data_IF_048134022509
#
_entry.id   IF_048134022509
#
_cell.length_a   1.000
_cell.length_b   1.000
_cell.length_c   1.000
_cell.angle_alpha   90.00
_cell.angle_beta   90.00
_cell.angle_gamma   90.00
#
_symmetry.space_group_name_H-M   'P 1'
#
loop_
_entity.id
_entity.type
_entity.pdbx_description
1 polymer ?
#
# COMPACT_ATOMS: atom_id res chain seq x y z
N UNK A 1 7.07 -68.77 42.24
CA UNK A 1 6.12 -67.59 41.65
C UNK A 1 7.28 -66.98 40.47
N UNK A 2 6.68 -65.98 39.69
CA UNK A 2 7.30 -64.64 39.16
C UNK A 2 9.27 -63.73 39.86
N UNK A 3 10.26 -63.83 38.92
CA UNK A 3 10.12 -62.66 37.62
C UNK A 3 10.11 -61.31 38.59
N UNK A 4 10.70 -60.28 38.36
CA UNK A 4 12.34 -59.86 37.97
C UNK A 4 12.89 -58.99 38.80
N UNK A 5 14.28 -58.59 37.71
CA UNK A 5 14.87 -58.46 36.84
C UNK A 5 16.31 -57.77 37.17
N UNK A 6 16.94 -57.87 36.45
CA UNK A 6 17.96 -57.21 35.13
C UNK A 6 18.08 -55.71 35.64
N UNK A 7 19.61 -54.94 35.73
CA UNK A 7 20.66 -55.48 35.03
C UNK A 7 21.28 -54.32 33.90
N UNK A 8 22.51 -53.76 34.17
CA UNK A 8 22.97 -52.84 34.06
C UNK A 8 23.30 -51.91 33.07
N UNK A 9 24.19 -50.80 32.45
CA UNK A 9 25.71 -50.16 31.83
C UNK A 9 25.23 -50.78 30.52
N UNK A 10 26.02 -49.95 29.33
CA UNK A 10 26.53 -48.13 29.36
C UNK A 10 26.84 -47.88 28.07
N UNK A 11 26.95 -46.43 27.77
CA UNK A 11 27.67 -45.73 26.48
C UNK A 11 28.32 -46.96 25.59
N UNK A 12 28.49 -46.48 24.02
CA UNK A 12 29.44 -45.50 23.69
C UNK A 12 29.35 -45.55 22.21
N UNK A 13 29.21 -44.82 20.86
CA UNK A 13 29.66 -44.01 20.12
C UNK A 13 29.23 -45.45 18.59
N UNK A 14 28.64 -45.06 17.78
CA UNK A 14 28.55 -45.41 16.43
C UNK A 14 28.89 -43.80 15.52
N UNK A 15 29.39 -44.02 14.27
CA UNK A 15 29.62 -42.77 13.62
C UNK A 15 28.59 -43.17 12.08
N UNK A 16 28.00 -42.10 11.77
CA UNK A 16 27.18 -42.04 10.70
C UNK A 16 27.95 -42.14 9.46
N UNK A 17 27.48 -43.06 8.29
CA UNK A 17 28.35 -43.26 7.01
C UNK A 17 27.35 -42.15 6.39
N UNK A 18 27.78 -40.60 6.23
CA UNK A 18 27.84 -39.80 4.70
C UNK A 18 27.58 -40.19 3.60
N UNK A 19 26.45 -40.05 3.31
CA UNK A 19 25.80 -40.91 2.04
C UNK A 19 26.11 -39.48 1.21
N UNK A 20 27.13 -40.11 0.58
CA UNK A 20 27.66 -39.48 -0.88
C UNK A 20 26.39 -39.46 -2.24
N UNK A 21 25.36 -38.39 -1.94
CA UNK A 21 24.32 -38.32 -3.13
C UNK A 21 24.67 -37.99 -4.22
N UNK A 22 24.80 -38.78 -5.33
CA UNK A 22 25.79 -38.81 -6.80
C UNK A 22 24.73 -38.07 -7.89
N UNK A 23 24.97 -36.50 -7.47
CA UNK A 23 24.23 -35.69 -8.35
C UNK A 23 24.82 -35.62 -9.86
N UNK A 24 24.07 -36.34 -10.64
CA UNK A 24 24.10 -36.75 -11.84
C UNK A 24 23.99 -35.39 -12.57
N UNK A 25 25.05 -35.23 -13.13
CA UNK A 25 24.93 -34.43 -14.20
C UNK A 25 24.08 -34.59 -15.45
N UNK A 26 22.71 -34.21 -15.69
CA UNK A 26 21.82 -34.16 -16.53
C UNK A 26 22.80 -33.00 -17.77
N UNK A 27 22.17 -33.42 -19.28
CA UNK A 27 22.93 -33.61 -20.34
C UNK A 27 22.38 -32.22 -19.95
N UNK A 28 23.19 -30.89 -20.24
CA UNK A 28 22.94 -29.49 -20.84
C UNK A 28 21.58 -28.78 -21.46
N UNK A 29 19.99 -28.73 -21.30
CA UNK A 29 19.62 -28.29 -22.25
C UNK A 29 19.95 -26.81 -22.47
N UNK A 30 20.40 -26.79 -23.56
CA UNK A 30 20.92 -25.56 -24.32
C UNK A 30 20.13 -23.92 -23.54
N UNK A 31 20.68 -23.11 -23.40
CA UNK A 31 19.64 -21.75 -22.69
C UNK A 31 18.86 -21.99 -23.86
N UNK A 32 17.51 -21.65 -23.69
CA UNK A 32 16.58 -21.47 -24.01
C UNK A 32 15.99 -20.07 -23.64
N UNK A 33 16.64 -18.62 -24.94
CA UNK A 33 15.88 -17.57 -24.45
C UNK A 33 14.79 -17.36 -24.20
N UNK A 34 14.32 -16.98 -23.30
CA UNK A 34 13.26 -17.04 -22.43
C UNK A 34 12.81 -15.74 -23.82
N UNK A 35 11.17 -15.96 -24.53
CA UNK A 35 10.72 -15.06 -25.33
C UNK A 35 10.50 -13.95 -24.25
N UNK A 36 10.39 -13.47 -22.76
CA UNK A 36 10.37 -12.80 -22.38
C UNK A 36 11.81 -11.85 -22.53
N UNK A 37 12.87 -12.46 -22.41
CA UNK A 37 14.13 -12.01 -22.71
C UNK A 37 14.38 -10.96 -23.76
N UNK A 38 13.41 -11.40 -24.76
CA UNK A 38 13.55 -10.42 -25.90
C UNK A 38 13.27 -9.22 -26.02
N UNK A 39 12.47 -8.61 -25.24
CA UNK A 39 12.08 -7.04 -24.47
C UNK A 39 12.80 -6.64 -23.45
N UNK A 40 13.42 -5.37 -23.66
CA UNK A 40 14.31 -4.49 -22.53
C UNK A 40 12.96 -4.13 -21.63
N UNK A 41 13.36 -3.92 -19.93
CA UNK A 41 12.74 -4.04 -19.08
C UNK A 41 11.75 -3.25 -19.03
N UNK A 42 12.40 -1.95 -19.59
CA UNK A 42 11.28 -0.88 -19.76
C UNK A 42 10.11 -0.84 -20.49
N UNK A 43 10.22 -1.56 -21.36
CA UNK A 43 8.89 -2.25 -22.11
C UNK A 43 7.67 -3.25 -21.06
N UNK A 44 8.19 -3.90 -20.56
CA UNK A 44 7.73 -5.13 -19.87
C UNK A 44 6.94 -4.44 -18.37
N UNK A 45 7.95 -3.14 -18.00
CA UNK A 45 7.40 -1.79 -17.07
C UNK A 45 6.55 -0.66 -17.35
N UNK A 46 5.90 -0.45 -18.94
CA UNK A 46 5.31 0.35 -19.55
C UNK A 46 4.28 -1.03 -19.82
N UNK A 47 4.06 -2.29 -19.97
CA UNK A 47 3.08 -3.17 -20.13
C UNK A 47 2.40 -3.61 -18.67
N UNK A 48 3.26 -3.60 -17.76
CA UNK A 48 2.65 -3.92 -16.16
C UNK A 48 2.24 -2.57 -15.77
N UNK A 49 2.73 -1.01 -16.27
CA UNK A 49 1.69 -0.14 -16.16
C UNK A 49 0.47 -0.18 -16.60
N UNK A 50 -0.05 -0.34 -17.86
CA UNK A 50 -0.80 -0.12 -18.71
C UNK A 50 -1.88 -1.59 -17.56
N UNK A 51 -1.48 -2.28 -17.34
CA UNK A 51 -2.45 -3.84 -16.45
C UNK A 51 -2.45 -2.94 -14.86
N UNK A 52 -1.90 -2.24 -14.51
CA UNK A 52 -2.09 -2.00 -13.03
C UNK A 52 -2.93 -0.92 -13.21
N UNK A 53 -2.95 0.25 -14.42
CA UNK A 53 -4.33 1.24 -14.67
C UNK A 53 -5.45 0.48 -14.82
N UNK A 54 -5.33 -0.64 -15.34
CA UNK A 54 -6.80 -1.29 -15.82
C UNK A 54 -7.40 -2.06 -14.63
N UNK A 55 -6.74 -2.71 -14.17
CA UNK A 55 -7.00 -3.67 -12.86
C UNK A 55 -5.81 -4.27 -11.79
N UNK A 56 -6.37 -4.18 -10.72
CA UNK A 56 -5.19 -4.14 -9.69
C UNK A 56 -5.43 -6.16 -9.82
N UNK A 57 -6.13 -6.57 -9.79
CA UNK A 57 -6.16 -7.92 -9.69
C UNK A 57 -5.17 -8.74 -10.98
N UNK A 58 -5.13 -8.44 -12.09
CA UNK A 58 -4.52 -8.69 -13.27
C UNK A 58 -3.20 -8.47 -13.24
N UNK A 59 -3.01 -6.75 -12.28
CA UNK A 59 -1.38 -6.96 -11.94
C UNK A 59 -0.92 -7.75 -11.12
N UNK A 60 -1.21 -8.47 -9.94
CA UNK A 60 -1.25 -9.62 -9.00
C UNK A 60 -1.16 -11.00 -9.99
N UNK A 61 -2.43 -11.28 -10.68
CA UNK A 61 -2.22 -12.48 -11.86
C UNK A 61 -0.61 -12.52 -12.95
N UNK A 62 -0.53 -11.22 -13.23
CA UNK A 62 1.00 -10.63 -13.99
C UNK A 62 1.80 -11.38 -13.22
N UNK A 63 1.75 -10.90 -11.59
CA UNK A 63 3.32 -10.87 -10.67
C UNK A 63 3.26 -12.74 -10.88
N UNK A 64 2.31 -13.40 -10.43
CA UNK A 64 2.08 -14.33 -10.36
C UNK A 64 3.10 -15.73 -11.40
N UNK A 65 3.03 -15.23 -12.65
CA UNK A 65 3.20 -15.83 -13.91
C UNK A 65 4.52 -16.26 -13.79
N UNK A 66 5.51 -15.04 -13.79
CA UNK A 66 6.97 -15.45 -13.75
C UNK A 66 8.09 -13.68 -13.13
N UNK A 67 9.41 -14.12 -13.00
CA UNK A 67 9.94 -13.34 -12.74
C UNK A 67 10.11 -12.32 -13.34
N UNK A 68 10.56 -12.40 -14.57
CA UNK A 68 10.47 -10.91 -15.26
C UNK A 68 9.51 -10.20 -15.21
N UNK A 69 8.31 -10.52 -15.00
CA UNK A 69 6.66 -9.78 -14.65
C UNK A 69 6.37 -9.68 -12.99
N UNK A 70 7.09 -10.17 -12.29
CA UNK A 70 7.25 -9.86 -10.97
C UNK A 70 8.18 -8.90 -10.85
N UNK A 71 9.25 -8.67 -11.29
CA UNK A 71 10.66 -7.57 -11.49
C UNK A 71 10.31 -6.19 -11.94
N UNK A 72 9.31 -6.35 -13.11
CA UNK A 72 8.86 -5.08 -13.97
C UNK A 72 7.46 -4.47 -13.07
N UNK A 73 6.49 -5.52 -12.46
CA UNK A 73 5.13 -5.24 -11.94
C UNK A 73 5.86 -4.17 -10.52
N UNK A 74 6.48 -4.32 -9.81
CA UNK A 74 7.44 -3.77 -8.66
C UNK A 74 8.11 -2.70 -8.78
N UNK A 75 8.17 -2.12 -10.16
CA UNK A 75 8.51 -1.03 -10.46
C UNK A 75 7.69 0.46 -9.65
N UNK A 76 8.43 1.08 -9.52
CA UNK A 76 7.59 2.24 -8.91
C UNK A 76 6.53 3.33 -9.88
N UNK A 77 6.81 3.39 -11.27
CA UNK A 77 6.24 3.44 -12.57
C UNK A 77 5.17 3.49 -12.38
N UNK A 78 4.72 1.75 -11.98
CA UNK A 78 3.67 0.98 -11.93
C UNK A 78 2.71 1.27 -11.05
N UNK A 79 3.26 1.48 -9.57
CA UNK A 79 2.76 1.93 -8.25
C UNK A 79 2.01 3.25 -8.75
N UNK A 80 3.14 4.44 -9.29
CA UNK A 80 2.38 5.47 -9.05
C UNK A 80 0.88 5.32 -10.21
N UNK A 81 0.87 4.44 -11.35
CA UNK A 81 -0.31 4.73 -11.95
C UNK A 81 -1.30 3.90 -11.51
N UNK A 82 -1.22 2.99 -10.75
CA UNK A 82 -1.99 1.51 -10.51
C UNK A 82 -3.29 2.29 -10.21
N UNK A 83 -4.41 1.78 -10.34
CA UNK A 83 -5.96 2.08 -10.48
C UNK A 83 -6.04 1.05 -8.85
N UNK A 84 -6.71 1.62 -8.16
CA UNK A 84 -7.87 1.73 -6.44
C UNK A 84 -9.15 1.97 -6.90
N UNK A 85 -9.62 2.03 -7.40
CA UNK A 85 -10.98 2.10 -7.51
C UNK A 85 -11.71 0.86 -7.16
N UNK A 86 -11.03 0.03 -7.32
CA UNK A 86 -11.46 -1.58 -6.75
C UNK A 86 -11.48 -1.81 -5.12
N UNK A 87 -10.23 -1.09 -5.04
CA UNK A 87 -10.03 -0.88 -3.46
C UNK A 87 -10.86 -0.31 -2.37
N UNK A 88 -12.19 -1.00 -1.98
CA UNK A 88 -12.77 -0.38 -0.86
C UNK A 88 -12.47 0.84 0.28
N UNK A 89 -12.67 1.92 -0.21
CA UNK A 89 -11.83 2.99 0.72
C UNK A 89 -12.48 2.42 2.42
N UNK A 90 -13.53 2.41 2.89
CA UNK A 90 -14.28 1.89 3.86
C UNK A 90 -14.76 0.27 4.48
N UNK A 91 -13.35 0.05 4.93
CA UNK A 91 -13.78 -1.29 5.44
C UNK A 91 -12.54 -1.28 6.94
N UNK A 92 -12.61 -0.15 7.60
CA UNK A 92 -11.60 0.22 8.75
C UNK A 92 -10.83 -0.66 9.42
N UNK A 93 -11.12 -2.13 9.82
CA UNK A 93 -10.93 -3.24 10.71
C UNK A 93 -10.04 -4.79 10.07
N UNK A 94 -10.31 -4.79 9.02
CA UNK A 94 -9.73 -6.29 8.15
C UNK A 94 -8.36 -6.09 7.53
N UNK A 95 -7.36 -5.02 7.37
CA UNK A 95 -6.18 -4.96 6.24
C UNK A 95 -5.23 -5.54 7.09
N UNK A 96 -4.88 -5.65 8.06
CA UNK A 96 -3.44 -6.00 8.64
C UNK A 96 -2.78 -6.71 8.31
N UNK A 97 -2.75 -7.96 7.62
CA UNK A 97 -2.39 -9.17 7.61
C UNK A 97 -2.57 -8.83 5.49
N UNK A 98 -3.63 -8.42 4.71
CA UNK A 98 -3.86 -8.20 3.85
C UNK A 98 -2.58 -7.53 2.84
N UNK A 99 -1.61 -8.51 2.09
CA UNK A 99 -0.91 -7.67 0.80
C UNK A 99 -1.12 -6.31 -0.06
N UNK A 100 -2.96 -6.22 -0.34
CA UNK A 100 -3.08 -5.15 -0.68
C UNK A 100 -2.98 -3.87 -0.09
N UNK A 101 -2.36 -4.21 1.35
CA UNK A 101 -1.94 -2.70 2.08
C UNK A 101 -0.81 -2.50 2.03
N UNK A 102 0.34 -3.94 1.70
CA UNK A 102 1.82 -3.13 1.31
C UNK A 102 2.13 -2.41 0.12
N UNK A 103 1.06 -3.58 -0.99
CA UNK A 103 0.94 -2.27 -2.10
C UNK A 103 -0.11 -0.76 -2.19
N UNK A 104 -0.32 -0.42 -1.29
CA UNK A 104 -1.45 1.04 -0.93
C UNK A 104 -0.30 1.48 -0.51
N UNK A 105 0.62 1.15 0.53
CA UNK A 105 1.94 2.00 1.19
C UNK A 105 2.92 2.27 -0.11
N UNK A 106 3.38 1.29 -0.90
CA UNK A 106 4.11 1.28 -2.30
C UNK A 106 3.61 1.86 -3.31
N UNK A 107 2.06 2.40 -3.49
CA UNK A 107 1.22 3.31 -4.38
C UNK A 107 1.83 4.51 -3.87
N UNK A 108 1.27 4.70 -2.29
CA UNK A 108 1.41 5.88 -2.11
C UNK A 108 3.00 6.60 -1.94
N UNK A 109 3.80 6.02 -1.85
CA UNK A 109 5.59 6.19 -1.48
C UNK A 109 5.60 6.39 -3.30
N UNK A 110 5.17 5.98 -4.03
CA UNK A 110 5.63 5.90 -5.57
C UNK A 110 4.90 7.64 -6.11
N UNK A 111 4.03 7.94 -5.15
CA UNK A 111 3.21 9.15 -5.50
C UNK A 111 1.89 8.97 -6.26
N UNK A 112 1.75 7.82 -6.11
CA UNK A 112 -0.19 7.40 -7.01
C UNK A 112 -0.82 8.61 -5.55
N UNK A 113 -1.41 9.78 -6.20
CA UNK A 113 -2.31 10.18 -5.35
C UNK A 113 -3.82 9.95 -5.20
N UNK A 114 -3.83 9.09 -5.81
CA UNK A 114 -5.37 8.34 -5.14
C UNK A 114 -5.16 7.31 -3.76
N UNK A 115 -4.20 6.73 -4.00
CA UNK A 115 -3.89 5.66 -2.94
C UNK A 115 -2.96 6.76 -1.72
N UNK A 116 -2.52 8.12 -2.00
CA UNK A 116 -2.15 8.48 -0.86
C UNK A 116 -3.56 9.64 -0.29
N UNK A 117 -4.88 9.48 -0.68
CA UNK A 117 -5.98 10.38 -0.48
C UNK A 117 -6.41 9.11 0.42
N UNK A 118 -6.50 7.81 -0.22
CA UNK A 118 -7.10 6.57 0.60
C UNK A 118 -6.51 6.48 2.13
N UNK A 119 -5.07 6.28 1.66
CA UNK A 119 -3.96 6.36 3.32
C UNK A 119 -4.31 7.64 4.15
N UNK A 120 -4.25 8.96 3.25
CA UNK A 120 -4.54 9.72 4.52
C UNK A 120 -5.88 9.60 4.99
N UNK A 121 -7.07 8.90 4.84
CA UNK A 121 -8.07 8.93 5.15
C UNK A 121 -8.35 7.98 6.52
N UNK A 122 -7.54 7.17 5.55
CA UNK A 122 -7.60 5.77 6.41
C UNK A 122 -6.76 6.06 8.10
N UNK A 123 -5.41 6.86 8.15
CA UNK A 123 -4.65 7.36 8.72
C UNK A 123 -5.43 8.65 9.58
N UNK A 124 -6.25 9.41 9.31
CA UNK A 124 -7.08 10.23 9.66
C UNK A 124 -7.79 10.00 10.69
N UNK A 125 -8.99 8.90 9.64
CA UNK A 125 -10.44 8.99 10.28
C UNK A 125 -10.47 7.49 11.13
N UNK A 126 -9.77 6.42 10.92
CA UNK A 126 -9.55 5.21 11.28
C UNK A 126 -8.82 5.15 11.78
N UNK A 127 -7.66 5.08 12.09
CA UNK A 127 -6.49 4.94 12.91
C UNK A 127 -6.22 5.70 13.93
N UNK A 128 -6.34 6.77 13.97
CA UNK A 128 -6.24 8.41 14.65
C UNK A 128 -5.06 8.89 14.44
N UNK A 129 -4.15 8.83 13.31
CA UNK A 129 -2.76 8.97 13.32
C UNK A 129 -2.46 10.47 12.44
N UNK A 130 -3.70 11.52 13.31
CA UNK A 130 -4.08 12.44 12.77
C UNK A 130 -3.27 13.48 11.98
N UNK A 131 -2.16 13.67 12.58
CA UNK A 131 -0.96 13.88 12.23
C UNK A 131 -0.12 13.72 10.67
N UNK A 132 -0.18 12.64 10.67
CA UNK A 132 0.37 11.50 9.34
C UNK A 132 -0.57 11.81 8.89
N UNK A 133 -2.18 11.31 8.66
CA UNK A 133 -3.14 11.21 8.15
C UNK A 133 -3.14 12.95 7.31
N UNK A 134 -3.10 14.03 7.79
CA UNK A 134 -3.28 15.16 7.34
C UNK A 134 -2.35 15.58 6.46
N UNK A 135 -1.09 15.02 6.63
CA UNK A 135 0.43 15.46 5.94
C UNK A 135 0.21 14.58 4.60
N UNK A 136 -0.18 13.55 4.59
CA UNK A 136 -0.59 12.51 3.65
C UNK A 136 -1.71 13.03 2.55
N UNK A 137 -2.76 13.63 2.79
CA UNK A 137 -3.98 14.55 2.45
C UNK A 137 -3.28 15.40 1.77
N UNK A 138 -2.47 16.39 2.52
CA UNK A 138 -1.62 17.48 2.06
C UNK A 138 -0.77 16.92 0.77
N UNK A 139 -0.45 16.02 1.18
CA UNK A 139 0.41 15.10 0.20
C UNK A 139 -0.36 15.11 -1.51
N UNK A 140 -1.31 14.69 -1.48
CA UNK A 140 -2.37 13.91 -2.46
C UNK A 140 -3.00 15.23 -2.89
N UNK A 141 -3.06 16.59 -2.37
CA UNK A 141 -3.43 17.82 -2.80
C UNK A 141 -2.34 18.31 -3.58
N UNK A 142 -1.00 18.38 -3.50
CA UNK A 142 0.05 19.07 -4.13
C UNK A 142 0.22 17.72 -5.31
N UNK A 143 0.02 16.48 -5.53
CA UNK A 143 0.23 15.82 -6.41
C UNK A 143 -1.11 15.36 -7.17
N UNK A 144 -2.44 16.74 -6.97
CA UNK A 144 -3.59 17.03 -7.78
C UNK A 144 -4.46 16.45 -7.52
N UNK A 145 -4.95 15.84 -6.55
CA UNK A 145 -6.21 14.92 -6.09
C UNK A 145 -7.00 15.85 -5.72
N UNK A 146 -7.94 15.96 -5.95
CA UNK A 146 -9.34 17.08 -6.24
C UNK A 146 -10.23 16.54 -4.49
N UNK A 147 -10.44 15.35 -4.89
CA UNK A 147 -11.03 14.56 -3.01
C UNK A 147 -10.22 15.05 -2.09
N UNK A 148 -8.70 14.69 -2.08
CA UNK A 148 -7.83 15.09 -1.28
C UNK A 148 -8.14 16.94 -0.56
N UNK A 149 -7.83 17.87 -1.53
CA UNK A 149 -8.09 19.41 -1.76
C UNK A 149 -9.65 19.53 -1.59
N UNK A 150 -10.58 18.73 -1.58
CA UNK A 150 -12.22 18.82 -0.78
C UNK A 150 -11.90 18.45 0.96
N UNK A 151 -11.23 17.17 1.04
CA UNK A 151 -11.31 16.71 2.48
C UNK A 151 -10.38 17.64 3.18
N UNK A 152 -9.08 18.34 2.76
CA UNK A 152 -8.45 19.19 3.64
C UNK A 152 -9.24 20.84 3.97
N UNK A 153 -10.54 21.19 2.80
CA UNK A 153 -11.11 22.20 3.08
C UNK A 153 -11.99 21.71 3.97
N UNK A 154 -12.74 20.42 4.03
CA UNK A 154 -14.07 20.42 4.72
C UNK A 154 -13.47 20.58 6.16
N UNK A 155 -12.03 19.78 6.64
CA UNK A 155 -11.36 19.64 7.69
C UNK A 155 -10.60 21.04 8.28
N UNK A 156 -10.15 22.14 7.57
CA UNK A 156 -9.89 23.33 8.16
C UNK A 156 -11.25 23.91 8.58
N UNK A 157 -12.46 23.35 7.52
CA UNK A 157 -13.62 24.38 8.51
C UNK A 157 -14.27 24.08 9.27
N UNK A 158 -14.54 22.85 9.70
CA UNK A 158 -14.76 21.52 10.81
C UNK A 158 -13.59 22.31 12.20
N UNK A 159 -14.75 22.77 13.35
CA UNK A 159 -14.07 23.72 14.12
C UNK A 159 -13.72 22.87 15.39
N UNK A 160 -13.67 21.46 15.48
CA UNK A 160 -12.93 20.74 16.58
C UNK A 160 -11.90 19.84 15.88
N UNK A 161 -11.58 20.35 14.62
CA UNK A 161 -10.36 19.71 14.24
C UNK A 161 -9.43 19.90 13.27
N UNK A 162 -9.52 21.68 13.12
CA UNK A 162 -8.36 22.28 13.10
C UNK A 162 -7.36 22.54 14.00
N UNK A 163 -6.48 22.01 14.23
CA UNK A 163 -5.03 22.09 15.04
C UNK A 163 -4.20 23.36 13.93
N UNK A 164 -3.98 24.73 14.84
CA UNK A 164 -3.72 25.43 13.65
C UNK A 164 -2.47 25.10 12.49
N UNK A 165 -1.31 24.40 13.08
CA UNK A 165 -0.21 24.03 12.14
C UNK A 165 -0.37 23.57 10.89
N UNK A 166 -1.68 22.96 10.97
CA UNK A 166 -2.16 22.27 9.45
C UNK A 166 -2.84 23.56 9.38
N UNK A 167 -3.40 24.44 9.58
CA UNK A 167 -4.19 25.83 8.89
C UNK A 167 -3.45 26.27 7.98
N UNK A 168 -1.91 26.62 8.14
CA UNK A 168 -0.89 27.02 7.62
C UNK A 168 -0.29 26.47 6.20
N UNK A 169 -0.67 25.22 6.72
CA UNK A 169 0.38 23.97 5.45
C UNK A 169 -1.00 24.12 4.43
N UNK A 170 -2.23 23.76 5.06
CA UNK A 170 -3.40 23.76 3.62
C UNK A 170 -3.79 25.09 3.26
N UNK A 171 -3.84 25.88 3.73
CA UNK A 171 -3.50 27.53 2.90
C UNK A 171 -2.75 27.66 1.70
N UNK A 172 -1.84 26.75 1.77
CA UNK A 172 -0.67 27.19 0.91
C UNK A 172 -0.99 26.57 -0.84
N UNK A 173 -1.81 25.10 -0.16
CA UNK A 173 -1.86 24.13 -1.16
C UNK A 173 -3.27 24.35 -1.52
N UNK A 174 -4.56 25.28 -0.85
CA UNK A 174 -5.25 25.56 -1.12
C UNK A 174 -5.71 27.00 -1.94
N UNK A 175 -5.58 27.46 -3.06
CA UNK A 175 -5.51 28.78 -2.56
C UNK A 175 -6.93 29.60 -2.72
N UNK A 176 -7.38 28.51 -2.96
CA UNK A 176 -9.30 28.80 -3.14
C UNK A 176 -9.69 29.30 -1.82
N UNK A 177 -8.92 28.80 -0.54
CA UNK A 177 -9.87 29.10 0.90
C UNK A 177 -9.95 30.49 1.59
N UNK A 178 -8.90 31.37 0.97
CA UNK A 178 -8.27 32.63 1.07
C UNK A 178 -9.76 33.13 0.76
N UNK A 179 -10.55 33.11 -0.72
CA UNK A 179 -11.43 33.82 -1.14
C UNK A 179 -12.92 33.25 -0.55
N UNK A 180 -13.12 31.76 -0.10
CA UNK A 180 -14.16 31.00 0.59
C UNK A 180 -14.57 31.89 2.44
N UNK A 181 -12.72 32.41 2.95
CA UNK A 181 -12.67 32.89 3.79
C UNK A 181 -13.08 34.35 4.00
N UNK A 182 -12.71 34.87 3.29
CA UNK A 182 -13.15 36.67 2.70
C UNK A 182 -14.55 36.53 2.16
N UNK A 183 -15.19 35.60 1.99
CA UNK A 183 -16.69 36.15 1.70
C UNK A 183 -17.58 35.86 2.93
N UNK A 184 -17.46 35.60 4.07
CA UNK A 184 -17.96 35.16 5.13
C UNK A 184 -19.26 33.69 5.18
N UNK A 185 -18.88 33.37 3.59
CA UNK A 185 -19.72 32.15 3.20
C UNK A 185 -19.45 31.21 4.53
N UNK A 186 -18.27 30.66 4.66
CA UNK A 186 -17.45 29.47 5.83
C UNK A 186 -18.81 29.65 7.33
N UNK A 187 -18.20 31.33 7.54
CA UNK A 187 -19.06 31.34 8.81
C UNK A 187 -20.51 31.13 9.21
N UNK A 188 -21.43 31.42 7.96
CA UNK A 188 -22.57 31.25 8.09
C UNK A 188 -23.25 29.57 7.99
N UNK A 189 -22.21 28.60 7.27
CA UNK A 189 -22.32 27.46 6.97
C UNK A 189 -22.08 26.63 8.00
N UNK A 190 -20.93 27.51 8.88
CA UNK A 190 -20.71 26.34 10.26
C UNK A 190 -21.43 26.43 11.17
N UNK A 191 -22.67 27.11 11.32
CA UNK A 191 -23.88 27.08 12.55
C UNK A 191 -24.37 25.59 11.96
N UNK A 192 -24.58 26.04 10.47
CA UNK A 192 -25.33 24.46 10.19
C UNK A 192 -25.08 23.31 10.69
N UNK A 193 -23.29 22.88 10.18
CA UNK A 193 -22.57 21.92 10.04
C UNK A 193 -22.70 21.53 11.89
N UNK A 194 -22.59 22.42 13.01
CA UNK A 194 -22.83 21.87 14.47
C UNK A 194 -23.48 20.56 14.74
N UNK A 195 -24.37 20.34 14.07
CA UNK A 195 -25.10 18.98 14.52
C UNK A 195 -24.68 17.47 13.39
N UNK A 196 -23.74 17.50 12.67
CA UNK A 196 -22.89 16.17 12.08
C UNK A 196 -21.95 15.39 13.15
N UNK A 197 -22.99 14.67 13.92
CA UNK A 197 -22.26 13.97 14.48
C UNK A 197 -21.81 12.77 13.71
N UNK A 198 -20.45 12.94 13.09
CA UNK A 198 -19.78 11.64 12.38
C UNK A 198 -19.40 10.86 13.32
N UNK A 199 -20.12 9.35 13.36
CA UNK A 199 -20.16 8.38 13.69
C UNK A 199 -19.83 8.35 15.11
N UNK A 200 -20.67 7.20 15.92
CA UNK A 200 -21.21 7.06 16.80
C UNK A 200 -21.85 5.83 17.19
#
# INVERSE_FOLDING_TARGET
MRRMKMGATSTKGKMDKKAKNGRRKGKGVPPRDCPLSLLPHDIWVRIAARVALASIQDLFNMQATCKVFLDAARSSAVYMVASVAELPIAVGTHYDERPERGFLYSCANAGNSATMFCTGMMEFFWIGRYVGGMNTLIDATNTGNFHARYMCVMLLLTPSVGHEEYVGRVLRCIPTYRLLKKSKCADNCLGSCSQIRWLR
#
